data_IF_755266495277
#
_entry.id   IF_755266495277
#
_cell.length_a   1.000
_cell.length_b   1.000
_cell.length_c   1.000
_cell.angle_alpha   90.00
_cell.angle_beta   90.00
_cell.angle_gamma   90.00
#
_symmetry.space_group_name_H-M   'P 1'
#
loop_
_entity.id
_entity.type
_entity.pdbx_description
1 polymer ?
#
# COMPACT_ATOMS: atom_id res chain seq x y z
N UNK A 1 8.44 36.76 16.57
CA UNK A 1 8.02 35.16 17.49
C UNK A 1 6.94 35.19 16.81
N UNK A 2 5.67 35.57 16.00
CA UNK A 2 4.64 35.54 14.97
C UNK A 2 4.85 34.28 14.31
N UNK A 3 5.72 34.16 13.63
CA UNK A 3 6.28 33.82 12.09
C UNK A 3 6.37 32.10 13.02
N UNK A 4 7.37 31.88 13.92
CA UNK A 4 7.63 30.26 14.86
C UNK A 4 6.12 29.78 14.76
N UNK A 5 4.85 30.71 15.60
CA UNK A 5 3.63 29.79 15.99
C UNK A 5 3.17 29.34 14.39
N UNK A 6 2.82 30.17 13.26
CA UNK A 6 2.00 29.71 12.15
C UNK A 6 3.81 28.41 11.87
N UNK A 7 4.58 28.53 11.47
CA UNK A 7 5.38 27.71 11.09
C UNK A 7 5.17 26.00 11.92
N UNK A 8 5.23 25.89 13.09
CA UNK A 8 4.51 25.37 14.10
C UNK A 8 2.71 24.20 13.48
N UNK A 9 2.15 25.24 13.09
CA UNK A 9 0.60 24.74 12.74
C UNK A 9 0.79 24.16 11.54
N UNK A 10 1.81 24.40 10.56
CA UNK A 10 2.25 23.94 9.17
C UNK A 10 2.91 22.78 9.44
N UNK A 11 3.58 22.78 9.96
CA UNK A 11 4.41 21.59 10.61
C UNK A 11 3.65 20.18 10.64
N UNK A 12 2.73 20.67 12.05
CA UNK A 12 1.33 19.77 12.65
C UNK A 12 0.70 18.97 11.38
N UNK A 13 0.40 19.98 10.12
CA UNK A 13 -0.56 19.71 9.24
C UNK A 13 0.45 19.00 8.28
N UNK A 14 2.08 19.41 7.98
CA UNK A 14 2.23 18.19 6.93
C UNK A 14 2.20 17.15 7.81
N UNK A 15 2.76 16.99 8.73
CA UNK A 15 2.97 15.52 9.35
C UNK A 15 1.95 14.95 9.86
N UNK A 16 0.54 15.75 10.35
CA UNK A 16 -0.68 15.11 9.89
C UNK A 16 -0.90 14.25 8.44
N UNK A 17 -0.74 14.63 7.49
CA UNK A 17 -1.33 14.11 6.09
C UNK A 17 -0.53 13.46 5.63
N UNK A 18 0.59 13.54 6.23
CA UNK A 18 1.74 12.18 5.98
C UNK A 18 1.35 10.79 7.04
N UNK A 19 0.92 11.02 7.96
CA UNK A 19 0.27 10.06 8.84
C UNK A 19 -1.18 9.23 8.21
N UNK A 20 -1.76 10.26 7.75
CA UNK A 20 -3.04 10.00 7.32
C UNK A 20 -3.33 8.81 6.13
N UNK A 21 -2.04 9.98 4.99
CA UNK A 21 -1.72 9.03 3.63
C UNK A 21 -1.28 7.83 4.01
N UNK A 22 -0.15 7.44 4.45
CA UNK A 22 0.18 6.12 5.28
C UNK A 22 -0.88 5.28 5.81
N UNK A 23 -1.72 5.53 6.48
CA UNK A 23 -2.28 4.91 7.00
C UNK A 23 -3.33 4.64 6.14
N UNK A 24 -3.87 5.56 5.20
CA UNK A 24 -4.54 4.82 3.95
C UNK A 24 -3.88 3.84 2.97
N UNK A 25 -2.32 4.26 2.52
CA UNK A 25 -1.93 3.48 1.99
C UNK A 25 -1.47 2.17 2.81
N UNK A 26 -1.66 1.46 3.67
CA UNK A 26 -1.18 0.28 4.46
C UNK A 26 -2.99 -0.35 4.58
N UNK A 27 -3.75 0.37 4.65
CA UNK A 27 -5.05 -0.44 4.65
C UNK A 27 -5.94 -0.41 3.06
N UNK A 28 -5.38 0.09 2.52
CA UNK A 28 -5.60 -0.22 0.73
C UNK A 28 -5.40 -1.76 0.40
N UNK A 29 -4.36 -2.69 1.21
CA UNK A 29 -3.84 -3.58 0.89
C UNK A 29 -2.97 -3.70 -0.17
N UNK A 30 -1.88 -2.21 -0.25
CA UNK A 30 -0.90 -2.81 -1.13
C UNK A 30 -0.02 -3.80 -0.87
N UNK A 31 0.14 -4.28 0.66
CA UNK A 31 0.83 -5.53 0.97
C UNK A 31 0.30 -6.48 0.90
N UNK A 32 -0.91 -6.84 0.30
CA UNK A 32 -1.92 -7.97 0.12
C UNK A 32 -0.99 -8.78 -0.84
N UNK A 33 -0.43 -8.36 -1.91
CA UNK A 33 0.74 -9.45 -2.32
C UNK A 33 2.23 -9.50 -2.36
N UNK A 34 1.90 -10.23 -0.96
CA UNK A 34 3.33 -11.12 -0.43
C UNK A 34 3.61 -12.00 -1.34
N UNK A 35 2.83 -12.21 -2.14
CA UNK A 35 3.73 -13.57 -3.39
C UNK A 35 3.66 -12.83 -4.59
N UNK A 36 5.30 -12.53 -5.20
CA UNK A 36 5.53 -11.66 -6.08
C UNK A 36 5.01 -12.75 -7.39
N UNK A 37 5.27 -11.61 -8.43
CA UNK A 37 3.81 -12.10 -9.45
C UNK A 37 4.52 -13.08 -10.52
N UNK A 38 5.82 -12.74 -10.12
CA UNK A 38 6.61 -14.37 -11.00
C UNK A 38 7.01 -15.44 -10.46
N UNK A 39 6.08 -16.01 -8.97
CA UNK A 39 5.76 -16.94 -8.92
C UNK A 39 4.59 -17.34 -8.58
N UNK A 40 3.61 -15.97 -9.04
CA UNK A 40 2.19 -16.85 -9.08
C UNK A 40 1.56 -16.94 -10.93
N UNK A 41 2.18 -16.33 -11.76
CA UNK A 41 2.83 -17.05 -12.87
C UNK A 41 3.23 -18.13 -12.97
N UNK A 42 4.08 -18.65 -12.18
CA UNK A 42 4.58 -20.15 -12.62
C UNK A 42 3.55 -20.96 -11.79
N UNK A 43 2.68 -20.85 -11.27
CA UNK A 43 1.79 -21.88 -10.81
C UNK A 43 0.10 -21.38 -11.60
N UNK A 44 0.16 -20.30 -11.76
CA UNK A 44 -1.25 -20.27 -13.18
C UNK A 44 -1.04 -21.01 -14.33
N UNK A 45 -0.49 -20.97 -14.60
CA UNK A 45 -0.73 -22.11 -15.61
C UNK A 45 -1.35 -23.79 -15.43
N UNK A 46 -0.20 -24.24 -14.38
CA UNK A 46 -1.03 -25.24 -13.57
C UNK A 46 -2.24 -25.71 -13.55
N UNK A 47 -3.11 -24.71 -12.77
CA UNK A 47 -3.94 -24.38 -12.61
C UNK A 47 -4.98 -24.68 -13.45
N UNK A 48 -5.14 -24.31 -14.74
CA UNK A 48 -6.04 -24.02 -15.33
C UNK A 48 -6.02 -25.52 -16.46
N UNK A 49 -4.72 -26.36 -16.71
CA UNK A 49 -5.32 -27.74 -17.35
C UNK A 49 -5.84 -28.76 -16.22
N UNK A 50 -5.51 -28.34 -14.79
CA UNK A 50 -6.34 -29.36 -14.27
C UNK A 50 -8.07 -29.22 -14.15
N UNK A 51 -8.16 -27.93 -14.13
CA UNK A 51 -9.40 -27.94 -14.89
C UNK A 51 -10.32 -28.17 -16.20
N UNK A 52 -9.62 -28.21 -17.02
CA UNK A 52 -9.92 -29.04 -18.08
C UNK A 52 -9.77 -30.52 -18.33
N UNK A 53 -8.89 -31.09 -17.47
CA UNK A 53 -9.03 -32.28 -17.38
C UNK A 53 -10.03 -33.17 -16.15
N UNK A 54 -11.04 -32.46 -15.95
CA UNK A 54 -12.07 -32.56 -15.64
C UNK A 54 -13.55 -32.45 -15.59
#
# INVERSE_FOLDING_TARGET
MSVVIVLVIISVIVAGSFLAAFIWSVRKGQYDDDYTPSVRMLFDDTVSENKLSK
#
